data_IF_890694454143
#
_entry.id   IF_890694454143
#
_cell.length_a   1.000
_cell.length_b   1.000
_cell.length_c   1.000
_cell.angle_alpha   90.00
_cell.angle_beta   90.00
_cell.angle_gamma   90.00
#
_symmetry.space_group_name_H-M   'P 1'
#
loop_
_entity.id
_entity.type
_entity.pdbx_description
1 polymer ?
#
# COMPACT_ATOMS: atom_id res chain seq x y z
N UNK A 1 9.60 3.15 16.66
CA UNK A 1 9.13 1.81 16.08
C UNK A 1 8.55 3.14 14.62
N UNK A 2 8.31 2.01 13.65
CA UNK A 2 7.92 2.97 12.58
C UNK A 2 6.83 2.08 11.98
N UNK A 3 5.61 2.27 11.41
CA UNK A 3 4.77 1.07 10.72
C UNK A 3 4.47 1.41 9.67
N UNK A 4 4.87 0.42 8.22
CA UNK A 4 4.31 0.09 6.89
C UNK A 4 3.47 -0.85 6.41
N UNK A 5 2.40 0.10 5.52
CA UNK A 5 1.10 -0.57 5.30
C UNK A 5 1.40 -0.50 3.68
N UNK A 6 0.89 -1.58 3.53
CA UNK A 6 1.11 -2.39 2.31
C UNK A 6 -0.04 -2.65 1.45
N UNK A 7 -0.81 -2.12 0.80
CA UNK A 7 -1.95 -1.68 -0.13
C UNK A 7 -1.75 -2.19 -1.76
N UNK A 8 -2.18 -2.75 -1.87
CA UNK A 8 -2.69 -3.57 -3.29
C UNK A 8 -3.45 -2.67 -4.07
N UNK A 9 -3.65 -1.93 -4.98
CA UNK A 9 -4.87 -1.26 -5.93
C UNK A 9 -5.72 -2.09 -5.92
N UNK A 10 -6.58 -1.13 -5.95
CA UNK A 10 -8.22 -1.83 -6.34
C UNK A 10 -8.59 -2.22 -7.25
N UNK A 11 -9.59 -3.54 -7.67
CA UNK A 11 -9.59 -3.84 -9.04
C UNK A 11 -10.20 -2.98 -10.14
N UNK A 12 -9.42 -3.13 -11.09
CA UNK A 12 -9.32 -2.08 -12.00
C UNK A 12 -9.85 -2.69 -13.22
N UNK A 13 -9.96 -2.06 -14.08
CA UNK A 13 -10.98 -1.81 -15.72
C UNK A 13 -10.19 -1.96 -16.83
N UNK A 14 -10.67 -2.77 -17.59
CA UNK A 14 -10.23 -3.02 -19.13
C UNK A 14 -11.29 -2.25 -19.98
N UNK A 15 -11.15 -0.79 -20.09
CA UNK A 15 -11.83 0.10 -21.29
C UNK A 15 -10.96 -0.43 -22.65
N UNK A 16 -11.63 -0.66 -23.68
CA UNK A 16 -11.31 -0.49 -25.08
C UNK A 16 -9.97 0.52 -25.66
N UNK A 17 -8.85 0.47 -26.00
CA UNK A 17 -7.78 1.19 -26.33
C UNK A 17 -7.30 2.16 -25.41
N UNK A 18 -7.40 1.35 -24.24
CA UNK A 18 -6.39 2.01 -22.86
C UNK A 18 -5.42 1.18 -22.27
N UNK A 19 -3.96 1.35 -22.56
CA UNK A 19 -2.99 1.24 -22.29
C UNK A 19 -2.88 1.25 -20.47
N UNK A 20 -2.08 0.12 -20.28
CA UNK A 20 -2.14 -0.43 -18.72
C UNK A 20 -2.16 0.75 -17.57
N UNK A 21 -0.92 1.87 -18.01
CA UNK A 21 -1.25 2.65 -16.62
C UNK A 21 -2.29 3.58 -16.85
N UNK A 22 -3.27 3.72 -17.87
CA UNK A 22 -3.87 4.53 -17.30
C UNK A 22 -5.15 3.27 -17.28
N UNK A 23 -5.31 2.59 -16.51
CA UNK A 23 -6.28 1.63 -16.65
C UNK A 23 -7.14 2.24 -15.19
N UNK A 24 -8.34 2.53 -15.85
CA UNK A 24 -9.61 3.16 -14.25
C UNK A 24 -9.52 2.12 -13.68
N UNK A 25 -10.50 2.43 -12.28
CA UNK A 25 -10.77 1.35 -11.41
C UNK A 25 -11.70 0.82 -11.94
N UNK A 26 -12.45 -0.25 -11.84
CA UNK A 26 -13.91 -0.66 -11.86
C UNK A 26 -14.82 -0.28 -10.73
N UNK A 27 -15.94 -0.54 -11.00
CA UNK A 27 -17.03 -0.30 -9.97
C UNK A 27 -16.91 -0.95 -8.85
N UNK A 28 -16.57 -2.29 -8.93
CA UNK A 28 -16.56 -2.78 -7.88
C UNK A 28 -14.84 -2.30 -6.98
N UNK A 29 -14.05 -1.98 -7.93
CA UNK A 29 -13.04 -1.82 -7.15
C UNK A 29 -13.39 -0.53 -5.95
N UNK A 30 -14.03 0.76 -6.63
CA UNK A 30 -14.32 1.79 -6.29
C UNK A 30 -15.04 1.37 -4.65
N UNK A 31 -16.02 0.52 -5.09
CA UNK A 31 -16.40 -0.01 -4.21
C UNK A 31 -15.32 -0.79 -2.60
N UNK A 32 -14.77 -1.37 -3.41
CA UNK A 32 -14.21 -2.03 -2.46
C UNK A 32 -12.93 -1.38 -1.30
N UNK A 33 -12.67 -0.10 -2.10
CA UNK A 33 -11.65 0.96 -1.60
C UNK A 33 -12.35 1.57 -0.87
N UNK A 34 -13.43 2.02 -0.28
CA UNK A 34 -14.10 2.67 0.34
C UNK A 34 -14.92 2.30 1.20
N UNK A 35 -14.96 0.64 1.22
CA UNK A 35 -15.09 -0.20 2.56
C UNK A 35 -14.03 -0.88 3.32
N UNK A 36 -13.15 -0.52 2.82
CA UNK A 36 -11.16 -0.88 2.77
C UNK A 36 -10.74 0.22 3.76
N UNK A 37 -10.73 1.29 3.19
CA UNK A 37 -10.41 2.82 4.15
C UNK A 37 -10.92 2.98 5.41
N UNK A 38 -12.75 3.09 4.99
CA UNK A 38 -13.01 3.41 6.15
C UNK A 38 -13.73 2.44 7.53
N UNK A 39 -13.14 1.04 6.77
CA UNK A 39 -12.66 -0.36 7.93
C UNK A 39 -11.46 0.37 8.72
N UNK A 40 -10.38 0.62 7.55
CA UNK A 40 -9.06 0.99 8.78
C UNK A 40 -9.43 2.03 9.63
N UNK A 41 -10.14 3.02 9.11
CA UNK A 41 -10.29 4.30 9.87
C UNK A 41 -10.95 3.88 11.35
N UNK A 42 -11.81 3.16 11.11
CA UNK A 42 -13.10 2.65 12.18
C UNK A 42 -12.45 1.90 13.00
N UNK A 43 -11.36 1.09 12.75
CA UNK A 43 -10.14 0.27 13.61
C UNK A 43 -9.16 0.83 14.21
N UNK A 44 -9.22 1.89 14.04
CA UNK A 44 -8.33 2.90 14.60
C UNK A 44 -6.65 2.53 13.85
N UNK A 45 -6.11 2.41 12.67
CA UNK A 45 -5.03 2.14 11.90
C UNK A 45 -5.00 3.60 11.27
N UNK A 46 -3.75 4.01 12.07
CA UNK A 46 -3.36 5.32 11.92
C UNK A 46 -2.00 5.47 10.85
N UNK A 47 -2.10 6.67 9.86
CA UNK A 47 -1.71 6.55 9.11
C UNK A 47 -0.97 8.12 9.12
N UNK A 48 0.34 8.40 8.65
CA UNK A 48 1.04 9.80 8.90
C UNK A 48 1.11 10.42 6.97
N UNK A 49 1.51 9.05 6.28
CA UNK A 49 2.10 9.60 4.95
C UNK A 49 1.83 8.15 4.15
N UNK A 50 1.02 8.94 2.65
CA UNK A 50 0.84 8.08 1.42
C UNK A 50 1.39 8.29 0.53
N UNK A 51 2.11 7.47 -0.26
CA UNK A 51 3.22 7.01 -1.23
C UNK A 51 2.60 6.35 -2.28
N UNK A 52 2.11 6.24 -3.44
CA UNK A 52 1.23 5.80 -4.31
C UNK A 52 2.06 5.67 -5.51
N UNK A 53 2.00 4.42 -6.37
CA UNK A 53 2.62 4.05 -7.62
C UNK A 53 1.77 5.43 -8.58
N UNK A 54 2.25 6.12 -9.60
CA UNK A 54 1.09 6.96 -10.32
C UNK A 54 0.43 6.43 -11.43
N UNK A 55 0.35 5.59 -11.74
CA UNK A 55 -0.65 4.53 -12.17
C UNK A 55 -1.71 4.56 -11.84
N UNK A 56 -2.96 4.86 -13.05
CA UNK A 56 -4.37 5.82 -12.46
C UNK A 56 -4.91 4.96 -11.33
N UNK A 57 -5.15 3.32 -11.73
CA UNK A 57 -5.65 2.70 -10.73
C UNK A 57 -4.75 2.62 -9.18
N UNK A 58 -4.11 3.05 -9.16
CA UNK A 58 -3.36 2.76 -7.71
C UNK A 58 -3.43 4.57 -7.07
N UNK A 59 -2.89 5.08 -7.95
CA UNK A 59 -3.58 7.07 -7.09
C UNK A 59 -5.23 7.17 -6.81
N UNK A 60 -5.75 6.75 -7.66
CA UNK A 60 -7.28 6.61 -7.37
C UNK A 60 -7.50 5.72 -6.07
N UNK A 61 -7.05 4.10 -6.31
CA UNK A 61 -7.52 3.98 -5.08
C UNK A 61 -6.47 4.62 -3.49
N UNK A 62 -5.51 5.22 -3.46
CA UNK A 62 -4.60 5.98 -2.29
C UNK A 62 -5.56 7.43 -2.21
N UNK A 63 -6.40 8.08 -3.82
CA UNK A 63 -7.24 9.24 -2.78
C UNK A 63 -8.33 8.54 -2.38
N UNK A 64 -9.07 7.42 -2.96
CA UNK A 64 -9.82 7.06 -2.33
C UNK A 64 -10.09 6.56 -0.64
N UNK A 65 -8.94 5.93 -0.50
CA UNK A 65 -8.53 5.95 1.05
C UNK A 65 -7.81 6.98 1.86
N UNK A 66 -7.53 8.38 0.77
CA UNK A 66 -7.35 9.89 1.46
C UNK A 66 -8.39 10.74 1.77
N UNK A 67 -9.79 10.10 1.40
CA UNK A 67 -11.21 10.64 1.70
C UNK A 67 -11.42 10.02 3.24
N UNK A 68 -11.02 9.64 3.73
CA UNK A 68 -11.12 8.71 5.20
C UNK A 68 -9.93 9.79 6.27
N UNK A 69 -8.62 9.80 5.38
CA UNK A 69 -7.51 10.24 6.15
C UNK A 69 -7.17 11.73 6.24
N UNK A 70 -7.17 12.13 4.85
CA UNK A 70 -7.21 13.65 4.52
C UNK A 70 -5.86 13.74 4.82
N UNK A 71 -4.27 13.10 4.26
CA UNK A 71 -3.10 13.15 4.17
C UNK A 71 -2.69 14.14 3.42
N UNK A 72 -1.23 13.90 3.31
CA UNK A 72 -0.34 14.33 2.02
C UNK A 72 -0.37 13.19 1.38
N UNK A 73 -0.41 13.23 0.04
CA UNK A 73 -0.31 12.18 -1.06
C UNK A 73 1.42 12.77 -1.88
N UNK A 74 2.08 11.45 -2.01
CA UNK A 74 3.01 11.56 -2.83
C UNK A 74 3.02 10.73 -3.93
N UNK A 75 3.78 10.90 -4.78
CA UNK A 75 3.53 9.68 -5.74
C UNK A 75 5.13 9.20 -6.30
N UNK A 76 5.46 7.69 -6.50
CA UNK A 76 6.63 7.12 -6.75
C UNK A 76 7.00 5.64 -7.89
N UNK A 77 7.58 6.88 -8.62
CA UNK A 77 7.65 5.72 -9.94
C UNK A 77 7.96 4.20 -10.17
N UNK A 78 9.29 3.86 -9.11
CA UNK A 78 9.60 2.61 -8.20
C UNK A 78 8.21 1.91 -7.92
N UNK A 79 6.90 2.21 -7.42
CA UNK A 79 6.18 1.70 -7.35
C UNK A 79 5.38 1.03 -8.25
N UNK A 80 5.52 1.46 -9.31
CA UNK A 80 4.62 0.50 -10.41
C UNK A 80 5.57 -0.56 -11.44
N UNK A 81 4.76 -1.55 -10.81
CA UNK A 81 5.47 -2.99 -10.74
C UNK A 81 7.03 -2.85 -10.38
N UNK A 82 7.08 -2.98 -9.27
CA UNK A 82 8.20 -2.95 -8.43
C UNK A 82 8.53 -4.31 -7.95
N UNK A 83 10.02 -4.28 -8.66
CA UNK A 83 10.69 -5.30 -7.63
C UNK A 83 10.68 -4.41 -5.89
N UNK A 84 11.24 -6.23 -5.19
CA UNK A 84 11.67 -5.93 -3.62
C UNK A 84 12.87 -4.47 -3.45
N UNK A 85 13.66 -4.66 -4.43
CA UNK A 85 14.67 -3.37 -4.03
C UNK A 85 13.85 -1.98 -4.29
N UNK A 86 12.70 -2.17 -5.56
CA UNK A 86 11.97 -0.81 -5.62
C UNK A 86 11.51 0.20 -4.49
N UNK A 87 10.70 -1.55 -3.48
CA UNK A 87 10.15 -1.11 -1.99
C UNK A 87 11.20 -0.35 -1.00
N UNK A 88 12.47 -1.17 -0.93
CA UNK A 88 13.40 -0.69 -0.08
C UNK A 88 13.48 0.32 -0.64
N UNK A 89 14.24 0.98 -1.81
CA UNK A 89 14.70 2.32 -2.11
C UNK A 89 13.56 3.29 -1.48
N UNK A 90 12.34 3.33 -1.77
CA UNK A 90 11.36 4.01 -1.38
C UNK A 90 11.04 4.07 0.10
N UNK A 91 11.41 3.10 0.79
CA UNK A 91 11.42 3.02 2.37
C UNK A 91 12.80 4.17 2.80
N UNK A 92 13.80 3.76 2.23
CA UNK A 92 15.35 4.65 3.08
C UNK A 92 15.12 6.25 2.05
N UNK A 93 14.28 6.25 1.55
CA UNK A 93 13.67 7.90 1.37
C UNK A 93 12.88 8.63 1.89
N UNK A 94 12.38 8.03 2.55
CA UNK A 94 10.93 8.39 3.53
C UNK A 94 12.12 9.40 4.80
N UNK A 95 11.47 10.44 5.38
CA UNK A 95 11.41 11.15 6.23
C UNK A 95 11.33 10.34 7.68
N UNK A 96 12.62 10.57 8.72
CA UNK A 96 12.45 10.11 9.75
C UNK A 96 11.07 10.30 11.08
N UNK A 97 10.84 12.00 10.54
CA UNK A 97 9.51 12.45 11.41
C UNK A 97 8.06 11.30 11.18
N UNK A 98 8.19 10.60 9.76
CA UNK A 98 7.01 9.97 9.43
C UNK A 98 6.50 8.42 10.41
N UNK A 99 6.31 8.06 10.87
CA UNK A 99 5.86 7.09 12.00
C UNK A 99 5.22 6.04 11.56
N UNK A 100 4.38 6.56 10.32
CA UNK A 100 3.45 5.42 9.89
C UNK A 100 3.11 5.83 8.37
N UNK A 101 3.19 4.99 7.27
CA UNK A 101 3.16 5.36 5.83
C UNK A 101 2.69 4.31 5.40
N UNK A 102 1.71 4.48 4.27
CA UNK A 102 0.90 3.69 3.38
C UNK A 102 1.11 3.99 1.90
N UNK A 103 2.05 2.46 1.30
CA UNK A 103 2.37 2.03 -0.01
C UNK A 103 1.42 1.71 -1.04
N UNK A 104 0.81 2.41 -2.18
CA UNK A 104 -0.09 1.90 -3.07
C UNK A 104 0.61 1.39 -4.40
N UNK A 105 0.57 0.09 -4.20
CA UNK A 105 1.08 -0.72 -5.47
C UNK A 105 0.86 -1.79 -6.27
N UNK A 106 1.38 -2.76 -6.97
CA UNK A 106 0.80 -3.71 -7.75
C UNK A 106 1.57 -4.98 -7.51
N UNK A 107 0.35 -6.22 -8.24
CA UNK A 107 1.15 -7.21 -8.18
C UNK A 107 1.75 -7.57 -9.39
N UNK A 108 3.10 -8.27 -8.93
CA UNK A 108 3.21 -9.70 -8.14
C UNK A 108 4.11 -8.56 -7.19
N UNK A 109 4.75 -7.86 -7.07
CA UNK A 109 5.98 -7.15 -6.49
C UNK A 109 5.26 -7.09 -5.25
N UNK A 110 4.37 -6.31 -4.81
CA UNK A 110 4.02 -5.98 -3.52
C UNK A 110 4.02 -7.14 -2.25
N UNK A 111 3.35 -8.43 -2.99
CA UNK A 111 3.03 -9.57 -2.03
C UNK A 111 4.30 -10.13 -2.26
N UNK A 112 5.27 -10.40 -3.15
CA UNK A 112 6.54 -11.07 -3.38
C UNK A 112 7.37 -9.86 -1.94
N UNK A 113 7.42 -8.87 -1.94
CA UNK A 113 8.03 -7.97 -1.01
C UNK A 113 7.36 -8.05 0.29
N UNK A 114 5.93 -7.91 0.86
CA UNK A 114 5.74 -8.18 1.80
C UNK A 114 6.40 -10.18 2.20
N UNK A 115 6.19 -11.28 1.08
CA UNK A 115 7.15 -12.21 1.47
C UNK A 115 8.43 -11.94 1.78
N UNK A 116 8.95 -11.44 1.45
CA UNK A 116 10.66 -11.04 1.96
C UNK A 116 10.93 -10.37 3.42
N UNK A 117 9.77 -9.61 3.92
CA UNK A 117 9.62 -9.16 5.10
C UNK A 117 9.21 -9.81 6.20
N UNK A 118 8.33 -11.37 5.73
CA UNK A 118 7.60 -11.86 6.95
C UNK A 118 7.87 -13.24 6.64
N UNK A 119 7.50 -14.28 7.64
CA UNK A 119 7.35 -15.41 7.68
C UNK A 119 6.09 -15.89 6.92
N UNK A 120 4.69 -15.36 6.91
CA UNK A 120 3.76 -15.56 6.43
C UNK A 120 3.94 -15.40 4.83
N UNK A 121 2.55 -16.43 4.05
CA UNK A 121 2.76 -16.16 2.92
C UNK A 121 1.92 -15.80 2.48
N UNK A 122 1.97 -14.30 1.51
CA UNK A 122 0.97 -13.19 1.09
C UNK A 122 0.85 -13.44 0.22
N UNK A 123 -0.73 -13.60 -0.89
CA UNK A 123 -0.88 -13.56 -2.13
C UNK A 123 -1.88 -12.47 -2.07
N UNK A 124 -1.92 -10.85 -2.57
CA UNK A 124 -2.72 -10.16 -1.79
C UNK A 124 -3.97 -9.89 -3.04
N UNK A 125 -4.98 -9.86 -2.61
CA UNK A 125 -6.34 -9.39 -3.80
C UNK A 125 -6.12 -8.31 -3.85
N UNK A 126 -7.01 -7.83 -5.05
CA UNK A 126 -7.03 -6.48 -5.21
C UNK A 126 -7.59 -5.66 -4.08
N UNK A 127 -7.09 -4.40 -3.40
CA UNK A 127 -7.54 -3.52 -2.06
C UNK A 127 -7.31 -4.44 -1.08
N UNK A 128 -6.07 -5.66 -1.12
CA UNK A 128 -5.64 -5.97 -0.37
C UNK A 128 -4.88 -5.37 0.72
N UNK A 129 -4.88 -5.36 1.77
CA UNK A 129 -3.90 -4.36 2.80
C UNK A 129 -3.34 -5.37 3.83
N UNK A 130 -1.77 -5.39 3.85
CA UNK A 130 -1.30 -5.68 5.42
C UNK A 130 -0.87 -4.59 5.93
N UNK A 131 -0.13 -4.30 7.47
CA UNK A 131 0.16 -4.06 8.31
C UNK A 131 1.47 -4.02 8.86
N UNK A 132 2.44 -3.58 8.70
CA UNK A 132 4.23 -3.90 9.40
C UNK A 132 4.45 -3.40 10.58
N UNK A 133 4.88 -3.37 11.71
CA UNK A 133 5.38 -2.78 12.77
C UNK A 133 6.62 -3.33 12.12
N UNK A 134 8.16 -2.31 12.14
CA UNK A 134 9.38 -1.88 12.30
C UNK A 134 10.05 -1.64 13.54
N UNK A 135 10.81 -2.25 13.84
CA UNK A 135 11.30 -2.45 15.41
C UNK A 135 12.53 -1.47 14.69
N UNK A 136 12.37 -0.52 14.41
CA UNK A 136 13.80 1.08 14.43
C UNK A 136 13.22 2.43 14.56
N UNK A 137 14.02 3.20 14.76
CA UNK A 137 13.89 4.92 15.03
C UNK A 137 13.69 5.43 13.67
N UNK A 138 14.68 4.86 12.69
CA UNK A 138 14.90 5.53 11.56
C UNK A 138 14.82 4.06 10.20
N UNK A 139 14.12 5.03 9.10
CA UNK A 139 14.10 4.52 8.06
C UNK A 139 14.80 3.45 7.37
N UNK A 140 15.91 3.99 7.75
CA UNK A 140 17.35 3.56 7.07
C UNK A 140 17.79 1.96 7.98
N UNK A 141 17.51 2.04 9.17
CA UNK A 141 17.80 0.52 9.53
C UNK A 141 16.96 -0.53 9.51
N UNK A 142 15.78 -0.33 8.39
CA UNK A 142 15.03 -1.10 7.95
C UNK A 142 15.60 -2.46 7.75
N UNK A 143 16.51 -2.73 6.78
CA UNK A 143 16.93 -4.15 6.86
C UNK A 143 17.28 -4.89 8.21
N UNK A 144 17.76 -4.51 8.76
CA UNK A 144 18.65 -5.08 10.51
C UNK A 144 17.28 -4.79 11.48
N UNK A 145 16.37 -4.26 11.06
CA UNK A 145 15.46 -4.09 11.94
C UNK A 145 14.14 -5.40 12.08
N UNK A 146 13.47 -5.64 12.79
CA UNK A 146 12.43 -6.83 13.46
C UNK A 146 11.37 -6.30 13.02
N UNK A 147 10.56 -7.21 12.19
CA UNK A 147 9.23 -6.84 11.13
C UNK A 147 8.47 -7.65 11.75
N UNK A 148 7.41 -7.24 12.32
CA UNK A 148 5.55 -7.98 12.92
C UNK A 148 4.96 -8.01 12.22
N UNK A 149 4.13 -8.45 11.47
CA UNK A 149 2.78 -8.72 10.91
C UNK A 149 1.17 -7.97 12.69
N UNK A 150 1.11 -7.22 11.74
CA UNK A 150 0.06 -7.01 12.66
C UNK A 150 -1.34 -7.02 12.13
N UNK A 151 -1.51 -7.06 10.91
CA UNK A 151 -2.58 -6.96 10.04
C UNK A 151 -2.69 -7.74 9.05
N UNK A 152 -3.62 -9.00 8.16
CA UNK A 152 -3.77 -8.81 6.80
C UNK A 152 -5.20 -8.71 6.55
N UNK A 153 -5.96 -7.32 5.95
CA UNK A 153 -6.98 -7.60 5.51
C UNK A 153 -7.60 -7.43 3.97
N UNK A 154 -9.13 -8.55 3.95
CA UNK A 154 -9.03 -8.92 2.31
C UNK A 154 -10.55 -8.12 2.25
N UNK A 155 -10.94 -7.65 1.06
CA UNK A 155 -12.63 -6.79 0.78
C UNK A 155 -13.43 -7.07 1.20
N UNK A 156 -12.85 -9.46 0.38
CA UNK A 156 -14.35 -10.09 1.11
C UNK A 156 -14.28 -10.94 2.56
N UNK A 157 -13.57 -10.19 3.47
CA UNK A 157 -13.23 -10.73 4.87
C UNK A 157 -13.88 -9.88 5.85
N UNK A 158 -13.91 -8.61 5.25
CA UNK A 158 -14.31 -6.75 6.51
C UNK A 158 -15.55 -7.14 6.00
#
# INVERSE_FOLDING_TARGET
>A
MKKLILVRHAKSDWPEETEDFDRPLADKGLKDAMNMSRFMKSNDISIDYFVSSPAVRALNTCKIFNQAYQLTISTEDKLYNPSERNFESVIYDLDDSVSSVAFFSHNNGISNFANSISEDIFHFPTCGVAGFEIDCNSWSEFDGAKKKLLFFYEPGKI
#
